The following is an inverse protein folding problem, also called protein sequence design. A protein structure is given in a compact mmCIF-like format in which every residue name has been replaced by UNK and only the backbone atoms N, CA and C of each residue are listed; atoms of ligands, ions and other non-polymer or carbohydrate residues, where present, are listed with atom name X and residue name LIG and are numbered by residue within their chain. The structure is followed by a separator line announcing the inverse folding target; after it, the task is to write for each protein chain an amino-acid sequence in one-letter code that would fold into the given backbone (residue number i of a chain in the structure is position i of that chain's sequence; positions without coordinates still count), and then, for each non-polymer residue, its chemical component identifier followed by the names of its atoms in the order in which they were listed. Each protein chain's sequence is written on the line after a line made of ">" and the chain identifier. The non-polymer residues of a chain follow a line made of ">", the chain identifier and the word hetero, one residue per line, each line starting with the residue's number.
data_IF_633765326536
#
_entry.id   IF_633765326536
#
_cell.length_a   1.000
_cell.length_b   1.000
_cell.length_c   1.000
_cell.angle_alpha   90.00
_cell.angle_beta   90.00
_cell.angle_gamma   90.00
#
_symmetry.space_group_name_H-M   'P 1'
#
loop_
_entity.id
_entity.type
_entity.pdbx_description
1 polymer ?
#
# COMPACT_ATOMS: atom_id res chain seq x y z
N UNK A 1 -39.50 -64.67 -24.87
CA UNK A 1 -40.42 -63.86 -26.00
C UNK A 1 -40.11 -62.71 -25.11
N UNK A 2 -39.67 -61.63 -26.30
CA UNK A 2 -39.48 -60.09 -25.91
C UNK A 2 -40.23 -59.42 -26.40
N UNK A 3 -40.79 -58.60 -26.32
CA UNK A 3 -41.36 -57.49 -26.80
C UNK A 3 -40.40 -56.00 -26.45
N UNK A 4 -40.07 -55.93 -27.82
CA UNK A 4 -39.20 -54.73 -27.97
C UNK A 4 -40.06 -53.12 -28.25
N UNK A 5 -40.83 -52.23 -27.23
CA UNK A 5 -41.45 -51.05 -27.71
C UNK A 5 -40.54 -50.32 -28.28
N UNK A 6 -40.82 -50.25 -29.65
CA UNK A 6 -39.96 -48.72 -30.37
C UNK A 6 -41.27 -47.46 -30.20
N UNK A 7 -40.92 -46.47 -29.59
CA UNK A 7 -41.35 -45.43 -29.34
C UNK A 7 -40.90 -44.27 -30.35
N UNK A 8 -41.89 -43.67 -31.11
CA UNK A 8 -41.24 -43.12 -32.15
C UNK A 8 -40.76 -41.51 -31.22
N UNK A 9 -39.91 -41.27 -31.82
CA UNK A 9 -38.74 -40.14 -31.56
C UNK A 9 -39.41 -39.04 -32.10
N UNK A 10 -40.32 -38.55 -31.52
CA UNK A 10 -40.95 -36.81 -32.13
C UNK A 10 -40.35 -36.20 -32.67
N UNK A 11 -40.12 -35.63 -34.19
CA UNK A 11 -39.20 -34.87 -35.04
C UNK A 11 -39.09 -33.50 -33.80
N UNK A 12 -40.13 -32.90 -32.62
CA UNK A 12 -40.13 -31.86 -32.42
C UNK A 12 -39.04 -31.60 -30.88
N UNK A 13 -38.55 -32.63 -30.69
CA UNK A 13 -37.70 -32.77 -29.42
C UNK A 13 -36.05 -32.44 -30.07
N UNK A 14 -35.75 -32.65 -31.26
CA UNK A 14 -34.49 -32.57 -32.08
C UNK A 14 -34.62 -30.79 -32.66
N UNK A 15 -35.40 -30.01 -32.72
CA UNK A 15 -35.70 -28.57 -32.85
C UNK A 15 -35.37 -27.95 -31.59
N UNK A 16 -36.23 -28.67 -30.61
CA UNK A 16 -35.69 -27.53 -29.35
C UNK A 16 -34.44 -27.66 -29.04
N UNK A 17 -33.48 -28.43 -29.18
CA UNK A 17 -32.33 -28.68 -28.96
C UNK A 17 -31.11 -27.70 -29.44
N UNK A 18 -31.73 -28.03 -30.97
CA UNK A 18 -31.28 -26.93 -31.96
C UNK A 18 -31.47 -25.84 -31.68
N UNK A 19 -32.60 -25.36 -31.28
CA UNK A 19 -32.43 -24.27 -30.88
C UNK A 19 -31.66 -23.28 -29.41
N UNK A 20 -31.76 -24.20 -28.46
CA UNK A 20 -31.23 -23.90 -27.26
C UNK A 20 -29.30 -24.08 -27.63
N UNK A 21 -28.98 -24.82 -28.10
CA UNK A 21 -27.37 -25.10 -28.80
C UNK A 21 -27.25 -23.53 -29.47
N UNK A 22 -28.22 -23.07 -30.71
CA UNK A 22 -27.66 -22.22 -31.05
C UNK A 22 -27.91 -20.74 -30.54
N UNK A 23 -28.33 -20.36 -29.07
CA UNK A 23 -28.95 -19.67 -28.24
C UNK A 23 -27.32 -19.66 -27.69
N UNK A 24 -27.17 -20.87 -26.81
CA UNK A 24 -25.86 -20.70 -26.07
C UNK A 24 -24.80 -20.44 -26.61
N UNK A 25 -24.56 -20.65 -28.00
CA UNK A 25 -23.27 -20.25 -28.74
C UNK A 25 -23.49 -19.00 -29.32
N UNK A 26 -24.60 -18.34 -29.24
CA UNK A 26 -24.86 -17.04 -29.72
C UNK A 26 -24.53 -15.81 -28.54
N UNK A 27 -24.74 -16.34 -27.21
CA UNK A 27 -24.56 -15.64 -26.22
C UNK A 27 -23.01 -16.02 -25.43
N UNK A 28 -22.19 -17.16 -26.14
CA UNK A 28 -20.40 -17.04 -25.71
C UNK A 28 -19.97 -16.40 -26.78
N UNK A 29 -20.68 -15.80 -27.79
CA UNK A 29 -19.71 -15.25 -28.95
C UNK A 29 -19.66 -13.69 -28.67
N UNK A 30 -20.63 -13.00 -27.29
CA UNK A 30 -20.21 -11.73 -26.98
C UNK A 30 -20.07 -11.52 -25.85
N UNK A 31 -19.27 -12.45 -25.68
CA UNK A 31 -18.43 -12.15 -23.79
C UNK A 31 -16.68 -11.91 -24.54
N UNK A 32 -16.69 -11.52 -25.69
CA UNK A 32 -15.17 -11.43 -25.97
C UNK A 32 -14.49 -10.33 -26.46
N UNK A 33 -14.74 -9.17 -25.70
CA UNK A 33 -13.72 -7.87 -25.45
C UNK A 33 -13.85 -7.59 -24.12
N UNK A 34 -13.72 -8.00 -23.12
CA UNK A 34 -12.99 -7.53 -22.19
C UNK A 34 -11.47 -7.21 -22.26
N UNK A 35 -10.89 -5.77 -22.47
CA UNK A 35 -9.45 -5.89 -22.69
C UNK A 35 -9.01 -6.20 -21.17
N UNK A 36 -7.41 -6.81 -21.10
CA UNK A 36 -7.30 -7.51 -20.02
C UNK A 36 -6.85 -6.50 -19.29
N UNK A 37 -6.60 -6.18 -17.64
CA UNK A 37 -5.91 -4.94 -17.15
C UNK A 37 -4.72 -4.19 -17.40
N UNK A 38 -3.98 -5.26 -18.46
CA UNK A 38 -2.58 -4.59 -18.58
C UNK A 38 -2.61 -3.82 -19.75
N UNK A 39 -3.51 -4.56 -20.56
CA UNK A 39 -3.36 -3.92 -22.48
C UNK A 39 -3.80 -2.24 -22.52
N UNK A 40 -3.92 -2.06 -21.37
CA UNK A 40 -4.53 -0.49 -21.41
C UNK A 40 -3.16 0.69 -20.76
N UNK A 41 -2.13 0.27 -21.23
CA UNK A 41 -0.49 0.98 -20.78
C UNK A 41 -0.95 2.38 -21.33
N UNK A 42 -1.19 3.41 -21.06
CA UNK A 42 -0.57 4.87 -21.88
C UNK A 42 0.75 4.79 -21.84
N UNK A 43 1.64 4.24 -21.65
CA UNK A 43 3.29 4.26 -21.81
C UNK A 43 3.87 3.28 -22.89
N UNK A 44 2.57 2.46 -23.47
CA UNK A 44 3.34 1.09 -24.28
C UNK A 44 2.73 1.93 -25.52
N UNK A 45 3.94 2.64 -26.39
CA UNK A 45 4.21 2.92 -27.63
C UNK A 45 3.66 1.81 -28.51
N UNK A 46 3.99 0.56 -28.47
CA UNK A 46 4.19 -0.07 -29.66
C UNK A 46 2.32 -1.00 -29.75
N UNK A 47 1.45 -0.58 -28.62
CA UNK A 47 -0.24 -0.89 -28.54
C UNK A 47 -0.78 -0.21 -30.07
N UNK A 48 -1.91 -1.18 -30.67
CA UNK A 48 -2.47 -0.65 -31.99
C UNK A 48 -3.50 0.58 -31.52
N UNK A 49 -3.53 0.98 -32.62
CA UNK A 49 -4.37 2.59 -32.99
C UNK A 49 -6.31 1.64 -32.17
N UNK A 50 -6.54 0.60 -32.76
CA UNK A 50 -7.43 -0.07 -32.35
C UNK A 50 -7.50 -0.53 -30.68
N UNK A 51 -6.33 -1.04 -29.90
CA UNK A 51 -6.43 -0.84 -28.77
C UNK A 51 -6.31 0.16 -27.74
N UNK A 52 -5.58 1.16 -28.35
CA UNK A 52 -5.78 2.43 -27.75
C UNK A 52 -7.15 3.43 -27.88
N UNK A 53 -7.66 3.24 -29.04
CA UNK A 53 -9.04 3.51 -28.96
C UNK A 53 -10.03 2.59 -28.00
N UNK A 54 -10.15 1.42 -27.93
CA UNK A 54 -10.82 0.41 -26.73
C UNK A 54 -10.93 0.91 -25.62
N UNK A 55 -9.58 1.06 -25.42
CA UNK A 55 -8.78 1.44 -24.00
C UNK A 55 -9.48 2.96 -23.29
N UNK A 56 -9.40 3.77 -24.60
CA UNK A 56 -10.06 5.44 -24.12
C UNK A 56 -11.69 4.81 -24.10
N UNK A 57 -12.77 4.35 -25.34
CA UNK A 57 -14.10 3.94 -24.65
C UNK A 57 -14.15 3.23 -23.84
N UNK A 58 -13.47 2.20 -23.05
CA UNK A 58 -13.44 1.63 -21.99
C UNK A 58 -13.52 2.50 -20.60
N UNK A 59 -12.75 3.24 -20.71
CA UNK A 59 -12.28 3.84 -19.59
C UNK A 59 -10.99 3.48 -18.93
N UNK A 60 -10.26 2.54 -19.59
CA UNK A 60 -9.02 2.00 -19.14
C UNK A 60 -8.05 2.68 -18.79
N UNK A 61 -7.85 4.07 -19.72
CA UNK A 61 -6.95 5.14 -19.49
C UNK A 61 -7.61 6.14 -18.36
N UNK A 62 -8.49 5.79 -17.81
CA UNK A 62 -9.12 6.99 -16.87
C UNK A 62 -9.24 6.24 -15.46
N UNK A 63 -9.04 4.94 -15.19
CA UNK A 63 -9.19 4.27 -14.18
C UNK A 63 -7.57 3.92 -13.92
N UNK A 64 -6.44 3.73 -14.71
CA UNK A 64 -5.01 4.23 -14.60
C UNK A 64 -4.51 5.46 -13.93
N UNK A 65 -4.68 6.36 -14.54
CA UNK A 65 -5.17 8.19 -13.71
C UNK A 65 -5.60 7.91 -12.03
N UNK A 66 -6.68 7.45 -12.05
CA UNK A 66 -6.79 7.54 -11.15
C UNK A 66 -6.04 6.52 -9.65
N UNK A 67 -5.73 5.46 -10.09
CA UNK A 67 -5.06 4.56 -9.51
C UNK A 67 -3.96 5.30 -9.26
N UNK A 68 -3.06 6.00 -10.49
CA UNK A 68 -1.68 6.93 -10.02
C UNK A 68 -2.49 8.03 -9.35
N UNK A 69 -3.46 8.49 -9.42
CA UNK A 69 -3.35 9.85 -7.89
C UNK A 69 -3.54 9.42 -7.03
N UNK A 70 -4.27 7.70 -6.75
CA UNK A 70 -4.26 7.19 -5.22
C UNK A 70 -2.95 6.92 -4.71
N UNK A 71 -2.34 6.63 -5.28
CA UNK A 71 -0.63 6.04 -5.55
C UNK A 71 0.08 7.26 -5.09
N UNK A 72 0.07 8.39 -5.77
CA UNK A 72 0.60 9.80 -5.55
C UNK A 72 0.29 10.47 -4.36
N UNK A 73 -1.00 10.51 -4.17
CA UNK A 73 -2.05 11.10 -2.56
C UNK A 73 -1.14 10.15 -1.39
N UNK A 74 -1.29 9.21 -1.38
CA UNK A 74 -0.86 7.74 -0.78
C UNK A 74 0.56 8.57 0.04
N UNK A 75 1.66 8.38 -1.31
CA UNK A 75 2.82 8.54 -1.27
C UNK A 75 2.97 10.05 -0.27
N UNK A 76 2.53 10.78 -0.68
CA UNK A 76 2.53 11.83 -0.33
C UNK A 76 2.51 12.35 1.48
N UNK A 77 1.15 11.43 1.95
CA UNK A 77 0.80 10.84 3.28
C UNK A 77 2.07 10.44 3.91
N UNK A 78 2.65 9.75 3.21
CA UNK A 78 3.30 8.70 3.67
C UNK A 78 4.63 9.88 4.16
N UNK A 79 4.87 10.97 3.11
CA UNK A 79 6.52 11.76 3.28
C UNK A 79 5.90 12.75 4.19
N UNK A 80 5.10 12.90 4.00
CA UNK A 80 3.89 14.19 5.57
C UNK A 80 4.28 13.38 6.94
N UNK A 81 4.67 12.11 6.86
CA UNK A 81 4.87 11.57 8.54
C UNK A 81 6.08 11.70 8.65
N UNK A 82 6.55 11.33 8.03
CA UNK A 82 8.31 10.90 7.87
C UNK A 82 8.61 12.78 8.41
N UNK A 83 8.10 13.80 7.79
CA UNK A 83 8.50 14.86 8.03
C UNK A 83 7.87 15.38 9.67
N UNK A 84 7.16 14.82 10.04
CA UNK A 84 6.55 14.95 11.52
C UNK A 84 7.50 14.37 12.46
N UNK A 85 7.79 13.19 12.15
CA UNK A 85 8.63 12.71 13.04
C UNK A 85 10.24 13.18 12.98
N UNK A 86 10.50 14.31 11.79
CA UNK A 86 12.01 14.31 12.08
C UNK A 86 12.08 15.75 12.76
N UNK A 87 10.63 16.39 12.74
CA UNK A 87 10.27 17.60 13.09
C UNK A 87 10.37 17.03 14.80
N UNK A 88 9.22 16.22 15.55
CA UNK A 88 9.68 16.07 16.02
C UNK A 88 11.01 15.09 17.33
N UNK A 89 11.99 14.46 16.11
CA UNK A 89 13.00 14.65 16.59
C UNK A 89 13.56 15.65 16.92
N UNK A 90 13.83 16.69 16.21
CA UNK A 90 14.56 18.35 16.49
C UNK A 90 13.73 18.67 17.58
N UNK A 91 12.48 18.13 17.66
CA UNK A 91 11.90 19.62 19.16
C UNK A 91 12.07 18.77 20.17
N UNK A 92 12.73 17.01 19.96
CA UNK A 92 13.12 16.92 21.08
C UNK A 92 14.57 16.88 21.51
N UNK A 93 15.56 16.95 20.34
CA UNK A 93 16.64 17.51 21.04
C UNK A 93 16.76 18.72 21.33
N UNK A 94 16.12 19.95 21.33
CA UNK A 94 15.74 21.32 21.73
C UNK A 94 15.13 21.24 23.25
N UNK A 95 14.49 19.89 23.42
CA UNK A 95 13.91 20.02 24.43
C UNK A 95 14.86 19.57 25.96
N UNK A 96 15.88 18.70 25.36
CA UNK A 96 16.79 18.09 26.54
C UNK A 96 17.80 18.92 27.10
N UNK A 97 17.43 20.42 26.79
CA UNK A 97 17.90 21.56 27.47
C UNK A 97 17.31 22.26 28.20
N UNK A 98 16.07 21.77 28.76
CA UNK A 98 14.68 22.63 29.46
C UNK A 98 14.32 21.68 29.72
N UNK A 99 13.03 22.42 31.01
CA UNK A 99 12.61 21.41 31.88
C UNK A 99 11.75 20.18 31.92
N UNK A 100 12.02 19.51 32.72
CA UNK A 100 11.07 17.58 32.90
C UNK A 100 9.99 18.16 31.94
N UNK A 101 8.83 18.96 32.06
CA UNK A 101 7.74 18.72 31.32
C UNK A 101 7.83 18.97 29.67
N UNK A 102 8.49 19.71 29.97
CA UNK A 102 8.67 20.04 27.92
C UNK A 102 9.53 18.52 27.21
N UNK A 103 10.37 18.26 28.13
CA UNK A 103 10.86 16.96 27.85
C UNK A 103 10.03 15.59 27.49
N UNK A 104 9.18 15.83 28.64
CA UNK A 104 8.07 14.71 28.51
C UNK A 104 7.35 14.65 27.56
N UNK A 105 6.67 15.88 26.89
CA UNK A 105 5.46 16.39 26.29
C UNK A 105 6.42 16.09 24.59
N UNK A 106 7.67 16.31 24.53
CA UNK A 106 8.02 16.38 23.40
C UNK A 106 8.61 14.62 23.32
N UNK A 107 8.93 14.06 23.82
CA UNK A 107 8.86 12.52 24.08
C UNK A 107 7.70 12.00 23.69
N UNK A 108 6.61 12.35 24.12
CA UNK A 108 5.64 11.99 24.00
C UNK A 108 4.70 12.40 22.73
N UNK A 109 4.94 13.41 21.55
CA UNK A 109 4.63 13.46 20.29
C UNK A 109 5.30 12.63 19.56
N UNK A 110 7.20 12.93 19.85
CA UNK A 110 8.01 11.63 19.04
C UNK A 110 7.50 10.19 19.05
N UNK A 111 6.90 9.71 20.49
CA UNK A 111 6.45 8.12 20.10
C UNK A 111 5.20 8.28 19.54
N UNK A 112 4.47 9.26 19.22
CA UNK A 112 3.05 9.42 19.03
C UNK A 112 3.45 9.27 17.76
N UNK A 113 4.07 10.42 16.60
CA UNK A 113 3.96 10.29 15.48
C UNK A 113 5.25 9.24 14.87
N UNK A 114 6.10 8.63 15.53
CA UNK A 114 6.89 7.13 15.31
C UNK A 114 5.69 6.09 14.87
N UNK A 115 4.91 5.80 16.16
CA UNK A 115 4.11 4.84 16.12
C UNK A 115 3.08 5.07 15.00
N UNK A 116 2.31 6.26 14.53
CA UNK A 116 1.35 6.17 13.19
C UNK A 116 2.56 5.89 11.69
N UNK A 117 3.51 6.21 11.76
CA UNK A 117 4.25 6.20 10.87
C UNK A 117 4.57 4.17 10.61
N UNK A 118 5.00 3.64 11.63
CA UNK A 118 5.27 2.32 11.88
C UNK A 118 4.15 1.51 11.34
N UNK A 119 3.09 1.99 12.16
CA UNK A 119 1.64 1.74 11.60
C UNK A 119 1.42 1.83 10.07
N UNK A 120 1.38 2.65 9.87
CA UNK A 120 0.93 3.16 8.35
C UNK A 120 1.81 2.33 7.34
N UNK A 121 3.22 2.22 7.91
CA UNK A 121 4.02 0.98 6.73
C UNK A 121 3.80 -0.28 6.59
N UNK A 122 3.22 -0.56 8.18
CA UNK A 122 3.51 -1.76 8.04
C UNK A 122 2.32 -2.43 7.07
N UNK A 123 0.82 -1.81 7.32
CA UNK A 123 -0.17 -1.57 6.40
C UNK A 123 0.10 -1.81 5.21
N UNK A 124 0.65 -1.00 4.56
CA UNK A 124 1.10 -0.76 3.12
C UNK A 124 2.16 -1.37 2.64
N UNK A 125 3.61 -1.72 3.28
CA UNK A 125 4.56 -2.45 2.65
C UNK A 125 5.17 -3.40 3.39
N UNK A 126 4.24 -4.38 3.95
CA UNK A 126 4.05 -5.39 5.26
C UNK A 126 4.73 -6.56 4.33
N UNK A 127 5.08 -6.89 2.90
CA UNK A 127 5.12 -7.32 1.97
C UNK A 127 6.84 -7.70 2.11
N UNK A 128 7.59 -6.56 2.06
CA UNK A 128 9.06 -6.09 2.02
C UNK A 128 9.62 -6.81 2.63
N UNK A 129 10.66 -7.65 2.42
CA UNK A 129 11.40 -8.49 3.76
C UNK A 129 12.30 -6.99 5.04
N UNK A 130 12.92 -6.68 3.98
CA UNK A 130 13.92 -5.58 4.02
C UNK A 130 13.08 -4.39 5.09
N UNK A 131 12.07 -3.68 4.47
CA UNK A 131 11.06 -2.90 5.28
C UNK A 131 10.59 -3.46 6.54
N UNK A 132 10.27 -4.56 6.40
CA UNK A 132 9.46 -5.00 7.52
C UNK A 132 10.79 -5.08 8.69
N UNK A 133 12.09 -5.37 8.27
CA UNK A 133 13.34 -5.67 9.29
C UNK A 133 13.47 -4.45 10.30
N UNK A 134 13.66 -3.02 8.81
CA UNK A 134 13.88 -1.75 9.29
C UNK A 134 12.39 -1.36 10.10
N UNK A 135 11.28 -1.59 10.23
CA UNK A 135 10.23 -1.21 10.75
C UNK A 135 9.82 -2.10 12.39
N UNK A 136 10.82 -3.55 12.59
CA UNK A 136 10.72 -4.26 13.23
C UNK A 136 11.98 -3.65 14.61
N UNK A 137 13.02 -3.15 13.72
CA UNK A 137 14.15 -2.61 14.61
C UNK A 137 13.56 -1.18 15.67
N UNK A 138 12.73 0.23 14.59
CA UNK A 138 12.17 0.80 14.96
C UNK A 138 10.90 0.36 16.16
N UNK A 139 10.34 -0.25 15.97
CA UNK A 139 9.74 -0.85 16.85
C UNK A 139 9.87 -1.30 18.26
N UNK A 140 10.97 -1.76 18.06
CA UNK A 140 12.15 -2.47 19.26
C UNK A 140 12.41 -0.78 20.27
N UNK A 141 13.14 -0.22 19.37
CA UNK A 141 13.32 1.37 19.59
C UNK A 141 12.03 2.02 19.97
N UNK A 142 11.23 2.18 19.60
CA UNK A 142 10.05 2.64 20.11
C UNK A 142 9.20 2.41 21.40
N UNK A 143 9.55 0.97 21.71
CA UNK A 143 8.90 -0.04 22.85
C UNK A 143 9.99 0.55 24.22
N UNK A 144 11.12 0.58 24.19
CA UNK A 144 12.18 0.62 24.79
C UNK A 144 12.26 2.46 25.08
N UNK A 145 11.95 3.17 24.37
CA UNK A 145 11.58 4.65 24.64
C UNK A 145 10.30 4.62 25.72
N UNK A 146 9.10 4.36 25.46
CA UNK A 146 8.14 3.97 26.14
C UNK A 146 8.56 3.59 27.31
N UNK A 147 9.14 2.54 27.60
CA UNK A 147 9.00 1.94 29.27
C UNK A 147 10.21 2.68 29.73
N UNK A 148 11.38 3.79 29.23
CA UNK A 148 12.49 4.22 29.94
C UNK A 148 11.79 5.81 30.55
N UNK A 149 12.11 5.62 32.13
CA UNK A 149 11.90 6.48 33.16
C UNK A 149 12.32 8.00 32.35
N UNK A 150 11.46 8.63 32.52
CA UNK A 150 12.09 10.32 32.46
C UNK A 150 12.48 11.03 33.46
N UNK A 151 13.89 10.34 33.63
CA UNK A 151 14.50 11.11 34.89
C UNK A 151 15.20 12.72 34.80
N UNK A 152 15.30 12.66 36.30
CA UNK A 152 16.29 14.30 35.88
C UNK A 152 17.63 14.13 34.95
N UNK A 153 17.83 14.99 34.50
CA UNK A 153 18.81 15.11 33.28
C UNK A 153 20.14 14.85 33.80
N UNK A 154 20.73 14.54 33.75
CA UNK A 154 22.18 14.90 34.53
C UNK A 154 23.08 14.92 32.67
N UNK A 155 24.54 15.82 32.86
CA UNK A 155 25.41 15.61 31.35
C UNK A 155 25.41 14.43 30.81
N UNK A 156 25.91 13.37 31.24
CA UNK A 156 25.98 12.06 30.48
C UNK A 156 24.21 11.33 30.56
N UNK A 157 23.23 11.34 31.38
CA UNK A 157 22.47 10.99 31.06
C UNK A 157 21.66 12.04 29.26
N UNK A 158 21.99 13.24 29.23
CA UNK A 158 21.67 13.91 28.05
C UNK A 158 22.34 13.62 26.87
N UNK A 159 23.92 13.82 26.70
CA UNK A 159 24.32 13.21 25.69
C UNK A 159 24.20 11.74 25.46
N UNK A 160 23.71 10.86 25.90
CA UNK A 160 23.54 9.67 25.88
C UNK A 160 21.99 9.91 25.04
N UNK A 161 21.00 10.25 25.66
CA UNK A 161 19.94 10.76 24.83
C UNK A 161 20.41 11.59 23.41
N UNK A 162 20.67 12.57 23.52
CA UNK A 162 21.13 12.45 21.98
C UNK A 162 21.87 12.28 21.06
N UNK A 163 22.71 11.27 21.43
CA UNK A 163 22.76 10.22 20.49
C UNK A 163 22.30 8.66 20.02
N UNK A 164 20.96 8.67 21.22
CA UNK A 164 20.32 8.06 20.31
C UNK A 164 18.99 8.69 19.69
N UNK A 165 18.84 9.91 19.71
CA UNK A 165 18.44 10.62 18.84
C UNK A 165 18.60 10.49 17.06
N UNK A 166 20.55 10.79 17.61
CA UNK A 166 20.72 10.28 16.28
C UNK A 166 20.72 9.12 15.29
N UNK A 167 21.14 8.24 16.27
CA UNK A 167 20.37 6.93 16.05
C UNK A 167 19.31 7.30 15.24
N UNK A 168 18.43 7.34 15.99
CA UNK A 168 17.02 7.15 15.31
C UNK A 168 16.57 7.91 14.40
N UNK A 169 17.03 9.36 13.99
CA UNK A 169 17.25 9.87 12.91
C UNK A 169 17.72 8.88 11.83
N UNK A 170 18.86 8.40 11.79
CA UNK A 170 19.63 7.69 10.83
C UNK A 170 18.95 6.55 10.65
N UNK A 171 18.21 5.82 11.33
CA UNK A 171 17.62 4.63 11.14
C UNK A 171 16.28 5.42 10.27
N UNK A 172 15.57 6.36 10.72
CA UNK A 172 14.62 6.89 9.80
C UNK A 172 14.73 7.40 8.44
N UNK A 173 15.20 7.98 8.49
CA UNK A 173 16.58 8.66 7.22
C UNK A 173 16.48 6.95 6.31
N UNK A 174 17.23 6.64 6.44
CA UNK A 174 17.38 4.52 6.37
C UNK A 174 15.96 4.13 5.87
N UNK A 175 15.03 3.86 6.09
CA UNK A 175 13.32 3.35 6.15
C UNK A 175 13.18 4.31 4.80
N UNK A 176 12.64 5.73 5.10
CA UNK A 176 12.63 6.67 4.29
C UNK A 176 13.35 6.04 2.85
N UNK A 177 14.43 6.62 2.34
CA UNK A 177 15.28 6.19 1.74
C UNK A 177 15.25 5.07 0.90
N UNK A 178 15.01 3.40 1.48
CA UNK A 178 14.44 2.29 1.18
C UNK A 178 13.39 1.89 0.35
N UNK A 179 12.15 3.16 1.10
CA UNK A 179 10.98 3.30 0.21
C UNK A 179 10.84 4.43 -1.08
N UNK A 180 11.72 5.35 -1.25
CA UNK A 180 11.93 5.83 -2.66
C UNK A 180 11.11 6.85 -2.07
N UNK A 181 11.39 7.52 -0.98
CA UNK A 181 10.63 9.01 -0.69
C UNK A 181 12.09 9.69 -0.13
N UNK A 182 12.04 10.69 -1.41
CA UNK A 182 13.64 11.52 -1.88
C UNK A 182 12.88 12.90 -1.22
N UNK A 183 13.28 13.88 -0.80
CA UNK A 183 13.35 15.19 -0.27
C UNK A 183 12.85 15.78 -1.33
#
# INVERSE_FOLDING_TARGET
>A
MLCTANAPQSHWAKHMTLRKLVVITAVLALSGCATTPGECDATNRDSSMLTKMNCDYSGGYSDQVKQKELALSESRQQNAMFHQVYENIQAQQLSTKTDLASQQKSQAALNQSLAQLLTSLKARRGNEAQVQKQIADLEKQLKASQAAPTTKSTPATLAAKQQELKTLQKKVNQLQFSLGYEE
#
